data_IF_045235086667
#
_entry.id   IF_045235086667
#
_cell.length_a   1.000
_cell.length_b   1.000
_cell.length_c   1.000
_cell.angle_alpha   90.00
_cell.angle_beta   90.00
_cell.angle_gamma   90.00
#
_symmetry.space_group_name_H-M   'P 1'
#
loop_
_entity.id
_entity.type
_entity.pdbx_description
1 polymer ?
#
# COMPACT_ATOMS: atom_id res chain seq x y z
N UNK A 1 -8.32 15.36 2.20
CA UNK A 1 -9.67 15.84 2.75
C UNK A 1 -9.60 14.56 4.07
N UNK A 2 -9.69 15.32 4.97
CA UNK A 2 -10.35 14.23 6.38
C UNK A 2 -10.82 12.91 5.78
N UNK A 3 -11.17 11.21 6.55
CA UNK A 3 -11.57 10.47 6.24
C UNK A 3 -12.82 9.96 7.36
N UNK A 4 -13.92 10.11 5.99
CA UNK A 4 -15.14 10.44 6.73
C UNK A 4 -15.92 9.76 7.86
N UNK A 5 -15.25 8.86 8.38
CA UNK A 5 -15.37 7.79 9.57
C UNK A 5 -14.83 7.52 10.71
N UNK A 6 -13.22 8.24 10.59
CA UNK A 6 -12.67 7.99 11.44
C UNK A 6 -11.44 9.11 12.05
N UNK A 7 -12.06 9.78 12.64
CA UNK A 7 -11.01 11.27 13.36
C UNK A 7 -9.89 11.28 14.47
N UNK A 8 -8.97 10.39 13.55
CA UNK A 8 -7.45 10.54 14.85
C UNK A 8 -7.00 11.62 14.52
N UNK A 9 -6.44 12.26 15.80
CA UNK A 9 -5.11 13.13 15.41
C UNK A 9 -4.23 12.24 14.64
N UNK A 10 -3.40 13.18 13.40
CA UNK A 10 -2.65 11.72 12.71
C UNK A 10 -1.04 12.36 13.81
N UNK A 11 -0.25 11.27 13.98
CA UNK A 11 0.54 11.45 15.08
C UNK A 11 1.48 12.24 14.42
N UNK A 12 1.94 13.58 14.80
CA UNK A 12 2.96 14.27 14.28
C UNK A 12 4.66 13.93 13.92
N UNK A 13 4.32 13.24 14.03
CA UNK A 13 5.97 12.19 14.17
C UNK A 13 6.23 10.81 13.08
N UNK A 14 5.55 11.21 12.13
CA UNK A 14 5.57 10.39 10.60
C UNK A 14 7.25 9.96 10.63
N UNK A 15 7.94 9.02 10.33
CA UNK A 15 9.17 8.68 10.23
C UNK A 15 9.09 9.79 8.43
N UNK A 16 10.01 10.43 8.16
CA UNK A 16 10.64 10.88 6.90
C UNK A 16 10.76 10.02 5.95
N UNK A 17 10.53 9.98 5.08
CA UNK A 17 10.97 9.21 4.09
C UNK A 17 10.81 7.78 4.06
N UNK A 18 9.74 7.09 5.22
CA UNK A 18 9.35 6.06 5.26
C UNK A 18 8.47 5.88 4.03
N UNK A 19 8.90 4.39 3.59
CA UNK A 19 7.52 3.68 2.81
C UNK A 19 6.90 2.07 3.75
N UNK A 20 5.86 1.89 3.89
CA UNK A 20 5.79 0.83 4.13
C UNK A 20 4.98 -0.24 2.86
N UNK A 21 5.39 -1.10 3.09
CA UNK A 21 5.11 -2.21 1.67
C UNK A 21 4.54 -3.31 2.19
N UNK A 22 3.36 -3.86 1.41
CA UNK A 22 2.66 -5.26 1.33
C UNK A 22 2.56 -5.70 0.09
N UNK A 23 2.69 -7.01 -0.13
CA UNK A 23 2.55 -7.91 -1.67
C UNK A 23 1.20 -8.43 -1.71
N UNK A 24 0.61 -9.31 -0.69
CA UNK A 24 -0.08 -9.96 -0.64
C UNK A 24 -1.25 -10.22 0.83
N UNK A 25 -2.23 -10.52 0.71
CA UNK A 25 -2.59 -10.91 1.65
C UNK A 25 -3.06 -12.00 2.17
N UNK A 26 -2.88 -13.37 1.27
CA UNK A 26 -2.93 -14.64 1.02
C UNK A 26 -2.84 -15.34 -0.13
N UNK A 27 -3.56 -16.97 0.12
CA UNK A 27 -2.89 -17.55 -1.17
C UNK A 27 -4.17 -18.09 -1.97
N UNK A 28 -5.21 -17.34 -1.67
CA UNK A 28 -6.50 -17.68 -2.69
C UNK A 28 -6.94 -16.79 -3.85
N UNK A 29 -6.35 -15.73 -4.25
CA UNK A 29 -6.11 -15.36 -6.08
C UNK A 29 -5.19 -14.71 -5.85
N UNK A 30 -3.84 -15.62 -6.82
CA UNK A 30 -2.43 -15.16 -6.81
C UNK A 30 -2.56 -13.57 -7.78
N UNK A 31 -3.65 -13.26 -8.46
CA UNK A 31 -3.33 -12.62 -9.68
C UNK A 31 -4.09 -11.15 -8.79
N UNK A 32 -4.38 -11.04 -7.41
CA UNK A 32 -4.30 -9.97 -7.02
C UNK A 32 -2.64 -9.57 -6.12
N UNK A 33 -2.19 -10.59 -6.08
CA UNK A 33 -0.82 -10.19 -4.93
C UNK A 33 0.69 -9.60 -6.46
N UNK A 34 1.30 -8.82 -5.79
CA UNK A 34 2.41 -8.15 -6.47
C UNK A 34 3.65 -9.04 -6.66
N UNK A 35 3.89 -9.41 -7.43
CA UNK A 35 5.39 -10.06 -7.07
C UNK A 35 6.46 -9.12 -5.97
N UNK A 36 6.64 -10.27 -4.78
CA UNK A 36 7.55 -9.57 -3.83
C UNK A 36 8.76 -8.60 -4.96
N UNK A 37 9.71 -9.42 -5.27
CA UNK A 37 10.54 -8.82 -5.82
C UNK A 37 10.74 -7.66 -6.87
N UNK A 38 9.28 -7.50 -7.36
CA UNK A 38 8.95 -6.49 -7.92
C UNK A 38 9.03 -5.27 -7.07
N UNK A 39 8.12 -5.44 -6.37
CA UNK A 39 7.65 -4.57 -4.81
C UNK A 39 8.80 -4.18 -3.98
N UNK A 40 9.62 -4.91 -4.17
CA UNK A 40 11.20 -4.71 -3.35
C UNK A 40 12.00 -3.39 -3.99
N UNK A 41 11.65 -3.26 -5.55
CA UNK A 41 12.38 -1.99 -6.13
C UNK A 41 11.81 -1.02 -5.58
N UNK A 42 10.68 -1.21 -4.63
CA UNK A 42 10.47 0.42 -4.21
C UNK A 42 10.93 0.85 -2.73
N UNK A 43 12.01 -0.18 -2.35
CA UNK A 43 12.63 -0.26 -1.20
C UNK A 43 14.18 -0.15 -1.18
N UNK A 44 14.81 -0.03 -2.74
CA UNK A 44 16.01 0.67 -2.85
C UNK A 44 16.14 1.89 -2.51
N UNK A 45 17.08 2.18 -1.61
CA UNK A 45 17.75 3.30 -1.39
C UNK A 45 16.68 4.46 -0.56
N UNK A 46 15.58 3.85 0.20
CA UNK A 46 14.79 4.22 1.08
C UNK A 46 14.64 3.46 2.25
N UNK A 47 13.86 4.17 3.17
CA UNK A 47 13.60 3.56 4.58
C UNK A 47 12.28 3.01 4.12
N UNK A 48 12.61 1.25 3.93
CA UNK A 48 11.40 0.40 3.59
C UNK A 48 10.91 -0.23 5.03
N UNK A 49 9.68 -0.89 5.39
CA UNK A 49 9.06 -1.40 5.93
C UNK A 49 8.45 -2.21 5.21
N UNK A 50 8.99 -3.40 5.71
CA UNK A 50 7.21 -4.76 4.98
C UNK A 50 6.48 -5.07 6.24
N UNK A 51 5.25 -5.10 6.05
CA UNK A 51 4.26 -5.20 6.57
C UNK A 51 3.82 -6.81 6.16
N UNK A 52 4.62 -7.50 5.49
CA UNK A 52 4.49 -8.99 4.85
C UNK A 52 4.68 -9.91 6.23
N UNK A 53 3.52 -10.65 6.45
CA UNK A 53 3.39 -11.77 7.42
C UNK A 53 4.45 -12.76 7.01
N UNK A 54 5.38 -13.42 7.94
CA UNK A 54 6.07 -14.58 7.50
C UNK A 54 7.15 -14.56 5.80
N UNK A 55 7.08 -13.47 5.23
CA UNK A 55 7.68 -13.47 4.13
C UNK A 55 7.99 -12.17 3.75
N UNK A 56 8.88 -11.39 4.60
CA UNK A 56 8.92 -9.92 4.87
C UNK A 56 9.33 -9.83 2.88
N UNK A 57 9.32 -8.17 2.56
CA UNK A 57 9.92 -7.70 1.16
C UNK A 57 11.19 -7.47 1.45
N UNK A 58 12.02 -8.38 0.31
CA UNK A 58 13.31 -7.83 0.44
C UNK A 58 13.81 -6.45 0.26
N UNK A 59 14.94 -6.44 0.94
CA UNK A 59 15.46 -4.50 1.75
C UNK A 59 14.54 -3.79 1.88
N UNK A 60 13.39 -4.22 2.53
CA UNK A 60 12.92 -3.82 4.05
C UNK A 60 12.81 -4.20 5.38
N UNK A 61 12.35 -3.44 6.37
CA UNK A 61 12.54 -3.96 7.60
C UNK A 61 11.39 -4.28 8.29
N UNK A 62 11.73 -5.91 8.02
CA UNK A 62 10.27 -6.56 8.83
C UNK A 62 9.71 -5.75 9.62
N UNK A 63 8.53 -5.18 9.82
CA UNK A 63 7.46 -4.75 10.66
C UNK A 63 6.00 -5.48 10.86
N UNK A 64 6.06 -6.21 10.51
CA UNK A 64 5.01 -7.30 10.07
C UNK A 64 4.18 -7.61 11.61
N UNK A 65 2.89 -8.12 11.82
CA UNK A 65 2.27 -8.33 12.77
C UNK A 65 0.84 -8.90 12.80
N UNK A 66 0.69 -9.94 13.53
CA UNK A 66 -0.76 -9.85 13.43
C UNK A 66 -1.97 -9.29 14.35
N UNK A 67 -1.37 -8.65 15.20
CA UNK A 67 -1.98 -7.51 16.09
C UNK A 67 -2.74 -6.62 15.11
N UNK A 68 -3.85 -6.36 15.53
CA UNK A 68 -4.50 -5.17 14.18
C UNK A 68 -4.40 -3.73 14.78
N UNK A 69 -4.07 -3.76 16.33
CA UNK A 69 -4.22 -2.76 16.74
C UNK A 69 -2.70 -1.94 17.07
N UNK A 70 -1.53 -3.03 16.87
CA UNK A 70 -0.07 -2.76 16.54
C UNK A 70 -0.04 -2.50 14.59
N UNK A 71 -0.86 -3.09 14.35
CA UNK A 71 -0.30 -2.62 12.83
C UNK A 71 -0.96 -1.38 12.74
N UNK A 72 -2.37 -0.92 13.21
CA UNK A 72 -2.35 0.49 13.13
C UNK A 72 -1.96 1.90 13.63
N UNK A 73 -0.88 1.27 14.85
CA UNK A 73 -0.37 1.79 15.12
C UNK A 73 1.02 1.83 14.07
N UNK A 74 1.74 1.34 13.60
CA UNK A 74 2.98 0.55 12.77
C UNK A 74 2.67 1.86 11.66
N UNK A 75 1.02 1.45 10.75
CA UNK A 75 0.81 2.11 9.63
C UNK A 75 1.13 3.97 10.11
N UNK A 76 0.66 4.39 11.08
CA UNK A 76 0.17 6.13 11.19
C UNK A 76 1.38 6.77 11.24
N UNK A 77 2.80 5.59 11.94
CA UNK A 77 4.40 6.43 11.50
C UNK A 77 4.84 6.61 10.17
N UNK A 78 3.89 5.76 8.89
CA UNK A 78 4.43 5.67 7.64
C UNK A 78 4.09 7.11 7.05
N UNK A 79 5.19 7.69 6.05
CA UNK A 79 4.82 8.63 5.48
C UNK A 79 4.07 8.48 4.49
N UNK A 80 4.45 7.09 3.71
CA UNK A 80 3.86 6.22 2.40
C UNK A 80 3.17 5.12 2.86
N UNK A 81 2.70 4.65 2.32
CA UNK A 81 2.08 2.91 2.60
C UNK A 81 1.68 2.60 0.86
N UNK A 82 2.63 1.40 0.18
CA UNK A 82 2.15 0.79 -1.25
C UNK A 82 2.22 -0.26 -0.71
N UNK A 83 0.88 -0.95 -1.14
CA UNK A 83 0.10 -2.12 -0.87
C UNK A 83 -0.83 -2.45 -2.43
N UNK A 84 -0.51 -3.91 -2.32
CA UNK A 84 -1.80 -4.43 -3.00
C UNK A 84 -3.42 -4.33 -2.32
N UNK A 85 -4.25 -4.78 -3.02
CA UNK A 85 -5.24 -4.52 -2.43
C UNK A 85 -5.82 -5.59 -1.59
N UNK A 86 -5.55 -5.54 -0.24
CA UNK A 86 -5.63 -6.00 0.82
C UNK A 86 -6.24 -5.55 2.13
N UNK A 87 -6.83 -5.72 3.20
CA UNK A 87 -7.06 -5.22 4.76
C UNK A 87 -6.67 -4.51 5.13
N UNK A 88 -4.81 -4.32 5.18
CA UNK A 88 -3.95 -3.24 5.27
C UNK A 88 -4.30 -1.87 4.69
N UNK A 89 -4.36 -1.90 3.28
CA UNK A 89 -4.70 -0.96 2.39
C UNK A 89 -6.07 -0.19 2.77
N UNK A 90 -6.99 -1.20 3.47
CA UNK A 90 -8.71 -0.39 3.68
C UNK A 90 -8.14 0.28 5.31
N UNK A 91 -7.33 -0.45 5.89
CA UNK A 91 -6.81 0.24 7.33
C UNK A 91 -6.08 1.22 7.20
N UNK A 92 -4.82 1.19 6.09
CA UNK A 92 -4.45 2.26 6.17
C UNK A 92 -4.81 3.95 5.33
N UNK A 93 -6.24 3.51 4.78
CA UNK A 93 -7.03 4.12 4.29
C UNK A 93 -8.19 5.04 5.51
N UNK A 94 -8.27 4.45 6.58
CA UNK A 94 -9.03 4.22 7.00
C UNK A 94 -8.35 5.06 8.14
N UNK A 95 -7.10 5.11 8.24
CA UNK A 95 -6.29 6.05 9.76
C UNK A 95 -5.59 7.08 8.31
N UNK A 96 -6.29 7.33 8.05
CA UNK A 96 -6.00 8.51 6.90
C UNK A 96 -4.70 8.79 6.14
N UNK A 97 -3.65 7.64 6.50
CA UNK A 97 -2.30 7.37 6.19
C UNK A 97 -2.20 7.33 4.37
N UNK A 98 -1.16 8.38 3.98
CA UNK A 98 -1.20 8.51 2.41
C UNK A 98 -0.77 7.17 2.09
N UNK A 99 -1.67 6.44 0.90
CA UNK A 99 -2.02 5.16 1.09
C UNK A 99 -1.86 5.17 -1.14
N UNK A 100 -0.93 4.19 -1.47
CA UNK A 100 -1.16 3.75 -2.95
C UNK A 100 -1.18 2.17 -2.55
N UNK A 101 -3.01 2.02 -3.32
CA UNK A 101 -3.04 1.08 -3.39
C UNK A 101 -3.11 0.25 -5.05
N UNK A 102 -2.40 -0.94 -5.55
CA UNK A 102 -1.42 -1.62 -6.43
C UNK A 102 -2.99 -2.72 -7.15
N UNK A 103 -3.65 -2.43 -8.15
CA UNK A 103 -4.93 -3.41 -8.43
C UNK A 103 -4.23 -4.14 -9.50
N UNK A 104 -4.68 -5.05 -9.76
CA UNK A 104 -5.33 -6.15 -10.69
C UNK A 104 -6.10 -5.60 -11.95
N UNK A 105 -5.78 -6.42 -12.75
CA UNK A 105 -6.50 -5.65 -14.39
C UNK A 105 -8.22 -5.68 -13.77
N UNK A 106 -8.49 -6.60 -13.56
CA UNK A 106 -9.77 -7.45 -13.10
C UNK A 106 -10.09 -6.88 -11.07
N UNK A 107 -9.74 -5.64 -11.32
CA UNK A 107 -10.26 -5.03 -9.51
C UNK A 107 -11.73 -5.56 -9.58
N UNK A 108 -11.29 -5.61 -7.39
CA UNK A 108 -13.06 -5.47 -7.26
C UNK A 108 -13.77 -4.62 -7.08
N UNK A 109 -15.37 -3.94 -7.32
CA UNK A 109 -15.81 -2.97 -7.96
C UNK A 109 -16.02 -1.79 -7.38
N UNK A 110 -15.47 -1.76 -6.06
CA UNK A 110 -15.08 -0.92 -5.03
C UNK A 110 -14.48 0.09 -5.46
N UNK A 111 -13.28 -0.31 -6.15
CA UNK A 111 -12.17 0.54 -7.02
C UNK A 111 -12.81 1.49 -7.86
N UNK A 112 -13.80 1.12 -8.32
CA UNK A 112 -14.82 1.75 -9.34
C UNK A 112 -13.84 1.91 -10.79
N UNK A 113 -14.14 2.21 -11.93
CA UNK A 113 -13.09 2.22 -13.57
C UNK A 113 -12.82 3.48 -13.50
N UNK A 114 -12.27 3.65 -14.51
CA UNK A 114 -11.72 5.38 -15.42
C UNK A 114 -11.02 6.30 -14.18
N UNK A 115 -10.34 5.70 -12.80
CA UNK A 115 -10.24 6.54 -12.07
C UNK A 115 -8.77 5.93 -11.06
N UNK A 116 -8.24 7.28 -10.78
CA UNK A 116 -6.69 7.06 -9.74
C UNK A 116 -7.14 7.50 -8.48
N UNK A 117 -7.96 7.70 -7.87
CA UNK A 117 -8.44 8.41 -6.26
C UNK A 117 -9.43 7.29 -5.96
N UNK A 118 -9.83 7.18 -4.27
CA UNK A 118 -10.58 6.57 -4.24
C UNK A 118 -11.66 7.20 -3.65
N UNK A 119 -13.15 6.59 -3.97
CA UNK A 119 -14.15 7.51 -3.23
C UNK A 119 -14.47 7.60 -1.73
N UNK A 120 -13.76 6.15 -0.96
CA UNK A 120 -13.78 5.83 0.23
C UNK A 120 -12.48 6.56 1.29
N UNK A 121 -11.15 7.07 0.09
CA UNK A 121 -10.46 7.10 1.55
C UNK A 121 -9.80 8.18 0.52
N UNK A 122 -9.83 9.22 1.21
CA UNK A 122 -9.22 10.61 0.28
C UNK A 122 -7.95 10.32 0.17
N UNK A 123 -7.15 9.88 1.10
CA UNK A 123 -5.83 9.70 1.30
C UNK A 123 -4.91 8.29 0.51
N UNK A 124 -5.86 8.18 -0.55
CA UNK A 124 -5.36 6.74 -1.56
C UNK A 124 -5.26 7.64 -2.65
N UNK A 125 -4.27 6.82 -3.89
CA UNK A 125 -3.84 7.02 -5.10
C UNK A 125 -3.79 5.26 -5.21
N UNK A 126 -4.70 4.92 -6.51
CA UNK A 126 -4.78 4.01 -7.46
C UNK A 126 -4.24 3.72 -8.51
N UNK A 127 -3.03 2.43 -8.41
CA UNK A 127 -2.80 2.41 -9.48
C UNK A 127 -2.83 0.91 -9.97
N UNK A 128 -3.33 0.87 -11.03
CA UNK A 128 -3.93 -0.53 -11.80
C UNK A 128 -3.15 -0.73 -13.24
N UNK A 129 -3.21 -2.20 -12.90
CA UNK A 129 -2.66 -2.54 -14.22
C UNK A 129 -3.29 -2.40 -15.77
N UNK A 130 -2.60 -2.19 -16.28
CA UNK A 130 -3.19 -1.87 -18.29
C UNK A 130 -3.37 -3.47 -18.67
N UNK A 131 -2.96 -4.04 -18.66
CA UNK A 131 -3.70 -5.96 -19.05
C UNK A 131 -3.30 -6.77 -17.67
N UNK A 132 -3.84 -7.90 -17.92
CA UNK A 132 -4.08 -8.59 -17.06
C UNK A 132 -2.00 -9.08 -16.94
N UNK A 133 -1.37 -9.02 -15.65
CA UNK A 133 -0.42 -9.65 -15.19
C UNK A 133 0.66 -8.63 -14.95
N UNK A 134 0.26 -7.17 -15.71
CA UNK A 134 1.64 -6.41 -15.90
C UNK A 134 1.55 -5.21 -14.55
N UNK A 135 1.96 -5.93 -13.53
CA UNK A 135 3.20 -5.42 -12.87
C UNK A 135 4.11 -4.66 -12.34
N UNK A 136 4.95 -4.88 -13.74
CA UNK A 136 6.06 -4.05 -14.42
C UNK A 136 5.43 -3.00 -14.37
N UNK A 137 4.57 -2.90 -15.11
CA UNK A 137 3.59 -1.45 -15.35
C UNK A 137 3.34 -0.66 -14.15
N UNK A 138 2.65 -0.95 -13.80
CA UNK A 138 2.37 -0.84 -12.00
C UNK A 138 3.58 -0.08 -11.55
N UNK A 139 4.49 -1.07 -10.98
CA UNK A 139 5.23 -0.69 -10.66
C UNK A 139 6.51 0.31 -11.06
N UNK A 140 6.94 0.14 -12.12
CA UNK A 140 7.24 1.72 -13.11
C UNK A 140 6.24 3.21 -12.53
N UNK A 141 4.85 3.10 -13.19
CA UNK A 141 4.19 4.16 -12.55
C UNK A 141 4.58 4.67 -11.20
N UNK A 142 4.44 3.66 -10.00
CA UNK A 142 4.31 4.00 -8.78
C UNK A 142 6.07 4.58 -8.86
N UNK A 143 6.99 3.99 -9.51
CA UNK A 143 8.31 4.68 -9.19
C UNK A 143 8.53 5.60 -9.62
N UNK A 144 7.70 6.07 -11.20
CA UNK A 144 7.67 7.61 -12.02
C UNK A 144 6.81 8.49 -10.71
N UNK A 145 5.94 8.14 -10.26
CA UNK A 145 5.41 8.87 -8.89
C UNK A 145 6.16 9.39 -8.00
N UNK A 146 7.24 8.82 -7.09
CA UNK A 146 7.74 8.81 -6.01
C UNK A 146 8.89 9.47 -6.31
N UNK A 147 8.65 10.22 -7.29
CA UNK A 147 10.10 11.36 -8.01
C UNK A 147 9.67 12.55 -8.20
N UNK A 148 8.24 12.39 -8.07
CA UNK A 148 7.52 13.74 -8.26
C UNK A 148 7.27 14.91 -6.81
#
# INVERSE_FOLDING_TARGET
APVPYFHLSAPDDRIRGSIGLLAQAGDWDARRSVPPDLLAELAVDRCAYSFQLGSPIPNAIDASTSDILELASRLQTMELVVTADTMLAHLAGALAVPTWTLLAYEADWRWMVDRSDSPWYPTMRLFRQSTPGDWPGVIQAVRTALRQ
#
